data_IF_419839005171
#
_entry.id   IF_419839005171
#
_cell.length_a   1.000
_cell.length_b   1.000
_cell.length_c   1.000
_cell.angle_alpha   90.00
_cell.angle_beta   90.00
_cell.angle_gamma   90.00
#
_symmetry.space_group_name_H-M   'P 1'
#
loop_
_entity.id
_entity.type
_entity.pdbx_description
1 polymer ?
#
# COMPACT_ATOMS: atom_id res chain seq x y z
N UNK A 1 -20.39 -8.25 -6.97
CA UNK A 1 -19.55 -8.23 -6.14
C UNK A 1 -19.25 -6.45 -5.98
N UNK A 2 -20.64 -6.29 -5.08
CA UNK A 2 -20.02 -4.55 -5.10
C UNK A 2 -18.66 -4.50 -4.45
N UNK A 3 -17.03 -4.32 -4.96
CA UNK A 3 -15.88 -3.91 -4.41
C UNK A 3 -16.03 -2.39 -3.94
N UNK A 4 -16.30 -2.79 -2.16
CA UNK A 4 -16.01 -1.72 -1.15
C UNK A 4 -14.99 -1.46 -1.41
N UNK A 5 -14.46 0.22 -2.00
CA UNK A 5 -13.84 1.01 -2.61
C UNK A 5 -13.07 1.33 -1.26
N UNK A 6 -13.82 2.02 -0.24
CA UNK A 6 -13.12 2.22 0.99
C UNK A 6 -12.21 1.32 1.54
N UNK A 7 -12.74 0.13 2.02
CA UNK A 7 -11.70 -0.79 2.11
C UNK A 7 -10.09 -1.29 0.96
N UNK A 8 -10.56 -1.07 -0.12
CA UNK A 8 -9.61 -1.27 -0.94
C UNK A 8 -8.57 -0.49 -0.94
N UNK A 9 -9.20 1.05 -0.57
CA UNK A 9 -7.81 2.44 -0.28
C UNK A 9 -7.57 1.81 1.17
N UNK A 10 -8.22 1.51 1.63
CA UNK A 10 -7.40 1.30 3.22
C UNK A 10 -6.29 -0.14 2.96
N UNK A 11 -6.84 -0.78 2.41
CA UNK A 11 -5.75 -1.66 2.21
C UNK A 11 -4.76 -1.60 1.58
N UNK A 12 -4.90 -0.56 0.37
CA UNK A 12 -3.66 0.03 -0.27
C UNK A 12 -2.56 1.15 0.66
N UNK A 13 -3.04 1.84 1.40
CA UNK A 13 -2.90 2.82 2.40
C UNK A 13 -1.46 1.71 3.36
N UNK A 14 -2.36 0.49 3.66
CA UNK A 14 -1.23 -0.06 4.32
C UNK A 14 -0.22 -0.78 3.84
N UNK A 15 -0.39 -1.10 2.61
CA UNK A 15 0.42 -1.87 1.67
C UNK A 15 1.44 -0.52 1.43
N UNK A 16 0.93 0.37 1.07
CA UNK A 16 1.94 1.80 0.89
C UNK A 16 2.81 2.18 2.27
N UNK A 17 2.21 1.96 3.59
CA UNK A 17 3.23 2.65 4.54
C UNK A 17 4.36 1.46 4.71
N UNK A 18 3.49 -0.15 4.67
CA UNK A 18 5.18 -1.14 5.01
C UNK A 18 6.33 -1.02 3.83
N UNK A 19 5.29 -0.56 2.12
CA UNK A 19 6.49 -0.28 1.53
C UNK A 19 7.36 0.54 1.57
N UNK A 20 6.75 1.77 2.49
CA UNK A 20 7.95 2.89 2.66
C UNK A 20 8.83 2.83 3.97
N UNK A 21 8.02 2.35 4.77
CA UNK A 21 9.14 1.79 5.92
C UNK A 21 10.55 0.52 5.49
N UNK A 22 10.35 -0.30 4.49
CA UNK A 22 11.39 -1.22 3.85
C UNK A 22 12.05 -0.61 2.73
N UNK A 23 11.70 0.50 2.21
CA UNK A 23 12.33 0.99 1.23
C UNK A 23 13.45 1.71 1.17
N UNK A 24 14.54 1.37 0.65
CA UNK A 24 16.14 2.13 0.77
C UNK A 24 16.85 2.52 -0.49
N UNK A 25 17.51 3.14 -0.68
CA UNK A 25 17.91 3.10 -2.13
C UNK A 25 18.48 2.03 -2.93
N UNK A 26 19.02 0.68 -2.03
CA UNK A 26 19.61 -0.38 -2.52
C UNK A 26 18.78 -1.47 -2.85
N UNK A 27 17.74 -1.29 -2.03
CA UNK A 27 16.42 -2.37 -2.20
C UNK A 27 15.75 -2.44 -3.09
N UNK A 28 15.71 -3.63 -4.28
CA UNK A 28 14.71 -3.83 -5.21
C UNK A 28 13.40 -3.94 -4.62
N UNK A 29 12.36 -3.29 -5.63
CA UNK A 29 11.07 -3.26 -5.30
C UNK A 29 10.15 -4.89 -5.62
N UNK A 30 11.16 -5.96 -6.80
CA UNK A 30 11.14 -7.01 -6.29
C UNK A 30 11.50 -7.85 -5.13
N UNK A 31 12.61 -7.51 -4.34
CA UNK A 31 12.90 -7.64 -3.22
C UNK A 31 11.65 -7.94 -2.33
N UNK A 32 10.72 -6.47 -1.96
CA UNK A 32 10.21 -6.33 -0.97
C UNK A 32 8.87 -6.77 -1.36
N UNK A 33 8.38 -7.26 -2.64
CA UNK A 33 6.93 -7.90 -2.99
C UNK A 33 7.50 -9.52 -2.76
N UNK A 34 8.68 -10.03 -3.12
CA UNK A 34 8.77 -11.49 -2.45
C UNK A 34 9.42 -11.83 -1.16
N UNK A 35 10.22 -10.96 -0.35
CA UNK A 35 10.29 -11.21 1.27
C UNK A 35 9.85 -10.22 2.24
N UNK A 36 9.28 -9.13 2.05
CA UNK A 36 9.23 -8.02 2.98
C UNK A 36 7.34 -8.36 2.79
N UNK A 37 6.51 -8.14 1.96
CA UNK A 37 5.21 -8.36 1.71
C UNK A 37 4.48 -9.47 2.35
N UNK A 38 5.11 -10.58 2.52
CA UNK A 38 4.49 -11.63 3.05
C UNK A 38 4.42 -11.78 4.69
N UNK A 39 5.47 -11.29 5.25
CA UNK A 39 5.79 -11.32 6.44
C UNK A 39 4.71 -10.37 7.65
N UNK A 40 4.36 -9.52 6.60
CA UNK A 40 2.92 -8.22 6.80
C UNK A 40 1.84 -8.83 6.30
N UNK A 41 1.66 -10.26 5.85
CA UNK A 41 0.53 -11.05 5.33
C UNK A 41 0.11 -10.31 4.26
N UNK A 42 0.89 -9.54 3.54
CA UNK A 42 0.50 -9.06 1.56
C UNK A 42 0.86 -10.05 0.87
N UNK A 43 0.09 -10.93 0.47
CA UNK A 43 -0.04 -11.89 -0.65
C UNK A 43 -0.33 -10.97 -2.12
N UNK A 44 0.50 -10.49 -2.93
CA UNK A 44 -0.14 -9.91 -3.99
C UNK A 44 1.53 -9.98 -5.16
N UNK A 45 0.68 -10.25 -6.46
CA UNK A 45 1.87 -10.16 -7.60
C UNK A 45 2.49 -8.96 -7.67
N UNK A 46 4.05 -9.10 -8.49
CA UNK A 46 4.10 -8.13 -8.99
C UNK A 46 3.82 -6.76 -9.60
N UNK A 47 3.11 -7.28 -10.83
CA UNK A 47 1.71 -7.21 -11.31
C UNK A 47 0.93 -5.62 -10.62
N UNK A 48 0.00 -6.25 -9.30
CA UNK A 48 -0.49 -5.98 -8.59
C UNK A 48 -0.05 -5.22 -7.62
N UNK A 49 1.35 -5.17 -7.30
CA UNK A 49 2.02 -4.03 -6.48
C UNK A 49 2.75 -2.78 -7.49
N UNK A 50 2.65 -2.67 -8.51
CA UNK A 50 2.72 -1.57 -9.69
C UNK A 50 1.76 -1.38 -9.66
N UNK A 51 0.68 -1.86 -10.10
CA UNK A 51 -0.60 -0.73 -10.20
C UNK A 51 -1.36 0.00 -8.93
N UNK A 52 -1.09 -0.71 -7.67
CA UNK A 52 -1.46 -0.11 -6.13
C UNK A 52 -0.07 1.24 -6.03
N UNK A 53 1.16 0.99 -6.30
CA UNK A 53 1.88 2.30 -6.43
C UNK A 53 1.61 3.46 -7.05
N UNK A 54 1.39 3.03 -8.25
CA UNK A 54 1.16 3.75 -9.30
C UNK A 54 -0.46 4.77 -9.34
N UNK A 55 -1.12 4.66 -8.17
CA UNK A 55 -2.48 4.79 -7.95
C UNK A 55 -2.23 6.01 -7.01
N UNK A 56 -3.14 7.08 -7.17
CA UNK A 56 -3.07 8.56 -6.50
C UNK A 56 -4.35 7.61 -5.50
N UNK A 57 -3.74 7.68 -4.28
CA UNK A 57 -4.29 7.35 -2.67
C UNK A 57 -5.06 8.34 -1.89
N UNK A 58 -6.00 8.70 -1.83
CA UNK A 58 -6.30 10.19 -1.41
C UNK A 58 -6.10 9.78 0.12
N UNK A 59 -5.23 10.76 1.01
CA UNK A 59 -5.08 11.07 1.98
C UNK A 59 -6.50 10.98 2.87
N UNK A 60 -6.14 10.61 4.36
CA UNK A 60 -7.99 10.43 4.89
C UNK A 60 -7.71 12.49 5.04
N UNK A 61 -9.46 12.19 4.76
CA UNK A 61 -9.99 13.91 5.24
C UNK A 61 -9.74 13.88 6.47
N UNK A 62 -8.48 14.52 7.22
CA UNK A 62 -8.25 14.86 8.20
C UNK A 62 -9.58 15.83 8.98
N UNK A 63 -10.68 15.92 8.98
CA UNK A 63 -11.66 16.75 9.73
C UNK A 63 -10.94 17.54 10.50
N UNK A 64 -10.69 18.78 10.22
CA UNK A 64 -10.20 20.00 11.16
C UNK A 64 -11.24 20.20 11.92
N UNK A 65 -11.09 19.45 12.95
CA UNK A 65 -11.68 19.94 14.76
C UNK A 65 -11.73 21.42 14.53
N UNK A 66 -12.93 22.16 14.20
CA UNK A 66 -12.74 23.77 14.39
C UNK A 66 -13.46 23.48 16.02
N UNK A 67 -12.30 23.93 17.01
CA UNK A 67 -12.61 23.76 18.66
C UNK A 67 -12.39 24.88 18.78
#
# INVERSE_FOLDING_TARGET
MSYNNKNYIKRARYIISVYNAHKHADVPDTKIVRHTFPKYNIHLSYRQWMNIKGMVIPKEETQLTLF
#
